data_IF_557544415607
#
_entry.id   IF_557544415607
#
_cell.length_a   1.000
_cell.length_b   1.000
_cell.length_c   1.000
_cell.angle_alpha   90.00
_cell.angle_beta   90.00
_cell.angle_gamma   90.00
#
_symmetry.space_group_name_H-M   'P 1'
#
loop_
_entity.id
_entity.type
_entity.pdbx_description
1 polymer ?
#
# COMPACT_ATOMS: atom_id res chain seq x y z
N UNK A 1 -2.99 14.21 9.00
CA UNK A 1 -2.76 12.56 9.40
C UNK A 1 -3.81 11.59 9.45
N UNK A 2 -3.22 10.64 9.59
CA UNK A 2 -4.66 9.25 8.83
C UNK A 2 -5.11 8.57 10.47
N UNK A 3 -6.02 9.08 10.48
CA UNK A 3 -6.45 8.31 11.84
C UNK A 3 -6.83 6.72 12.16
N UNK A 4 -6.66 6.26 12.69
CA UNK A 4 -6.21 4.50 12.73
C UNK A 4 -7.17 4.06 13.80
N UNK A 5 -7.81 3.41 13.60
CA UNK A 5 -8.65 2.19 15.05
C UNK A 5 -7.85 1.26 14.89
N UNK A 6 -7.06 0.13 15.84
CA UNK A 6 -6.81 -1.10 16.13
C UNK A 6 -7.95 -1.94 16.46
N UNK A 7 -8.55 -2.89 15.69
CA UNK A 7 -9.67 -4.09 16.58
C UNK A 7 -8.81 -5.17 16.01
N UNK A 8 -8.61 -5.48 17.64
CA UNK A 8 -7.91 -7.28 17.64
C UNK A 8 -8.34 -7.58 19.03
N UNK A 9 -8.84 -8.93 19.38
CA UNK A 9 -9.69 -9.50 20.47
C UNK A 9 -8.29 -9.84 21.55
N UNK A 10 -7.25 -9.86 20.72
CA UNK A 10 -5.96 -10.36 21.74
C UNK A 10 -5.41 -8.74 22.08
N UNK A 11 -5.29 -8.08 23.82
CA UNK A 11 -4.45 -7.23 24.21
C UNK A 11 -3.44 -6.70 23.81
N UNK A 12 -2.49 -7.95 23.92
CA UNK A 12 -1.13 -7.52 23.59
C UNK A 12 -0.55 -7.87 21.71
N UNK A 13 -1.45 -8.15 21.32
CA UNK A 13 -1.57 -7.87 19.85
C UNK A 13 -2.27 -6.93 19.57
N UNK A 14 -3.34 -6.46 19.97
CA UNK A 14 -3.98 -4.83 19.51
C UNK A 14 -2.77 -3.65 20.28
N UNK A 15 -1.80 -3.71 21.52
CA UNK A 15 -1.08 -2.94 21.81
C UNK A 15 0.14 -2.72 20.93
N UNK A 16 0.50 -4.13 20.51
CA UNK A 16 1.59 -4.49 19.47
C UNK A 16 1.49 -3.18 18.15
N UNK A 17 0.48 -3.53 17.96
CA UNK A 17 -0.27 -3.17 16.39
C UNK A 17 -0.69 -1.24 16.85
N UNK A 18 -0.97 -0.85 17.47
CA UNK A 18 -1.19 0.57 18.22
C UNK A 18 0.13 1.09 18.13
N UNK A 19 1.22 0.68 19.04
CA UNK A 19 2.83 1.23 18.60
C UNK A 19 3.77 0.91 17.47
N UNK A 20 2.83 -0.23 16.19
CA UNK A 20 3.38 -0.09 15.25
C UNK A 20 2.44 1.41 14.43
N UNK A 21 1.53 1.65 14.16
CA UNK A 21 0.46 2.36 13.79
C UNK A 21 1.31 3.96 13.99
N UNK A 22 1.63 4.27 15.62
CA UNK A 22 2.16 5.35 15.80
C UNK A 22 3.61 5.65 15.36
N UNK A 23 4.01 4.41 14.97
CA UNK A 23 5.74 4.54 14.12
C UNK A 23 5.59 4.93 12.85
N UNK A 24 4.46 4.65 12.15
CA UNK A 24 4.27 4.68 10.84
C UNK A 24 4.12 6.39 10.83
N UNK A 25 4.88 7.09 9.97
CA UNK A 25 4.88 8.38 9.48
C UNK A 25 3.98 8.96 8.85
N UNK A 26 2.85 9.58 9.36
CA UNK A 26 1.27 9.85 8.55
C UNK A 26 0.13 9.60 9.12
N UNK A 27 0.40 8.37 10.01
CA UNK A 27 -0.64 7.87 10.85
C UNK A 27 -0.88 8.26 12.02
N UNK A 28 -1.64 8.39 13.04
CA UNK A 28 -2.31 8.58 14.19
C UNK A 28 -3.04 7.55 14.85
N UNK A 29 -2.73 7.31 16.45
CA UNK A 29 -3.92 5.96 16.66
C UNK A 29 -5.04 6.94 16.94
N UNK A 30 -6.08 6.39 16.64
CA UNK A 30 -7.52 7.01 16.91
C UNK A 30 -8.14 6.39 18.33
N UNK A 31 -7.66 5.18 18.45
CA UNK A 31 -8.04 4.11 19.42
C UNK A 31 -7.99 2.73 19.24
N UNK A 32 -8.36 2.22 20.23
CA UNK A 32 -8.33 0.41 20.20
C UNK A 32 -9.99 -0.41 20.49
N UNK A 33 -10.51 -1.23 20.08
CA UNK A 33 -11.47 -2.25 20.67
C UNK A 33 -10.86 -3.42 20.20
N UNK A 34 -11.52 -4.38 21.82
CA UNK A 34 -10.91 -5.64 21.47
C UNK A 34 -12.61 -6.44 21.35
N UNK A 35 -13.89 -6.06 20.65
CA UNK A 35 -14.69 -6.74 19.99
C UNK A 35 -15.56 -6.18 19.07
N UNK A 36 -16.22 -7.01 18.16
CA UNK A 36 -16.73 -6.16 17.17
C UNK A 36 -17.76 -4.69 17.29
N UNK A 37 -18.72 -5.04 18.32
CA UNK A 37 -19.33 -3.98 19.16
C UNK A 37 -18.74 -2.87 19.36
N UNK A 38 -17.84 -2.86 20.30
CA UNK A 38 -16.92 -2.00 20.56
C UNK A 38 -16.42 -1.15 19.50
N UNK A 39 -15.48 -1.79 18.54
CA UNK A 39 -14.95 -1.76 17.19
C UNK A 39 -16.42 -0.77 16.53
N UNK A 40 -17.97 -1.24 16.11
CA UNK A 40 -18.56 -0.48 15.61
C UNK A 40 -19.00 0.99 16.34
N UNK A 41 -19.27 0.75 17.67
CA UNK A 41 -19.13 2.40 18.22
C UNK A 41 -18.03 3.31 18.62
N UNK A 42 -17.39 2.82 18.16
CA UNK A 42 -15.32 3.38 18.14
C UNK A 42 -15.67 4.24 16.91
N UNK A 43 -16.04 3.27 15.67
CA UNK A 43 -16.31 3.91 14.32
C UNK A 43 -17.08 5.26 14.73
N UNK A 44 -18.14 4.98 15.05
CA UNK A 44 -19.51 6.68 15.21
C UNK A 44 -18.93 7.24 16.35
N UNK A 45 -18.01 7.28 16.94
CA UNK A 45 -17.66 8.07 17.94
C UNK A 45 -16.22 8.88 17.65
N UNK A 46 -15.08 8.08 16.99
CA UNK A 46 -13.66 8.57 16.99
C UNK A 46 -13.55 9.07 15.32
N UNK A 47 -14.49 8.36 14.70
CA UNK A 47 -14.63 8.96 13.24
C UNK A 47 -13.15 8.64 12.53
N UNK A 48 -12.84 7.24 12.47
CA UNK A 48 -11.15 6.74 12.32
C UNK A 48 -11.00 7.21 10.40
N UNK A 49 -10.12 7.29 9.66
CA UNK A 49 -10.02 7.24 8.87
C UNK A 49 -9.46 5.97 7.79
N UNK A 50 -9.19 4.89 8.75
CA UNK A 50 -8.65 3.28 8.57
C UNK A 50 -9.27 2.59 9.77
N UNK A 51 -9.39 1.46 9.62
CA UNK A 51 -9.50 0.68 10.59
C UNK A 51 -8.59 -0.66 10.49
N UNK A 52 -7.48 -1.07 11.20
CA UNK A 52 -7.06 -2.50 11.54
C UNK A 52 -8.00 -3.21 12.07
N UNK A 53 -8.44 -4.00 11.34
CA UNK A 53 -9.48 -4.93 11.63
C UNK A 53 -9.24 -6.83 12.00
N UNK A 54 -9.19 -7.18 13.02
CA UNK A 54 -9.13 -8.55 12.78
C UNK A 54 -10.76 -9.30 12.48
N UNK A 55 -10.45 -10.74 11.54
CA UNK A 55 -11.57 -10.89 11.40
C UNK A 55 -12.00 -11.59 12.68
N UNK A 56 -11.50 -12.52 13.41
CA UNK A 56 -11.74 -13.25 14.51
C UNK A 56 -12.03 -12.48 15.64
N UNK A 57 -13.40 -12.27 16.22
CA UNK A 57 -13.58 -11.35 17.19
C UNK A 57 -14.51 -12.18 18.17
N UNK A 58 -14.40 -12.11 19.60
CA UNK A 58 -15.12 -12.78 20.21
C UNK A 58 -17.05 -13.05 20.20
N UNK A 59 -17.35 -11.64 19.74
CA UNK A 59 -18.77 -11.48 19.52
C UNK A 59 -19.31 -11.76 18.27
N UNK A 60 -18.77 -10.81 17.77
CA UNK A 60 -19.50 -11.01 16.00
C UNK A 60 -18.02 -10.58 15.22
N UNK A 61 -18.21 -11.73 14.11
CA UNK A 61 -16.85 -12.02 13.32
C UNK A 61 -16.59 -10.38 12.87
N UNK A 62 -15.23 -10.09 12.50
CA UNK A 62 -14.81 -9.11 11.69
C UNK A 62 -15.84 -9.24 10.53
N UNK A 63 -16.09 -9.69 10.17
CA UNK A 63 -16.21 -9.96 8.23
C UNK A 63 -17.99 -9.32 8.23
N UNK A 64 -18.41 -9.32 9.98
CA UNK A 64 -19.61 -8.95 9.89
C UNK A 64 -19.38 -7.62 9.88
N UNK A 65 -18.81 -6.98 11.59
CA UNK A 65 -18.22 -5.83 11.60
C UNK A 65 -18.15 -5.37 9.84
N UNK A 66 -17.29 -5.83 9.37
CA UNK A 66 -17.04 -4.93 7.80
C UNK A 66 -17.91 -4.53 6.84
N UNK A 67 -18.98 -5.74 6.73
CA UNK A 67 -20.55 -5.23 6.50
C UNK A 67 -21.41 -4.22 6.82
N UNK A 68 -21.46 -4.34 8.33
CA UNK A 68 -22.14 -3.59 8.99
C UNK A 68 -21.50 -2.09 8.78
N UNK A 69 -20.23 -1.48 8.43
CA UNK A 69 -19.59 -0.83 8.18
C UNK A 69 -19.70 -0.18 6.43
N UNK A 70 -20.54 -1.11 5.77
CA UNK A 70 -20.91 -0.43 4.53
C UNK A 70 -22.51 -0.17 4.15
N UNK A 71 -23.27 -0.59 5.94
CA UNK A 71 -24.66 0.29 6.07
C UNK A 71 -24.43 1.96 6.29
N UNK A 72 -25.71 2.45 5.62
CA UNK A 72 -25.82 3.64 5.73
C UNK A 72 -25.64 4.55 6.85
N UNK A 73 -25.62 3.71 8.08
CA UNK A 73 -25.95 4.15 9.50
C UNK A 73 -24.51 4.66 9.71
N UNK A 74 -23.43 4.11 9.11
CA UNK A 74 -21.82 4.29 9.82
C UNK A 74 -21.36 5.24 9.08
N UNK A 75 -20.30 6.29 9.55
CA UNK A 75 -19.23 6.81 8.47
C UNK A 75 -18.22 6.15 7.73
N UNK A 76 -18.35 6.57 6.81
CA UNK A 76 -17.44 6.04 5.57
C UNK A 76 -15.67 5.95 6.04
N UNK A 77 -15.32 4.69 6.14
CA UNK A 77 -14.33 4.24 6.92
C UNK A 77 -13.55 3.32 5.93
N UNK A 78 -12.32 3.30 5.78
CA UNK A 78 -11.35 2.24 4.64
C UNK A 78 -10.68 1.26 6.11
N UNK A 79 -10.43 -0.14 5.34
CA UNK A 79 -10.84 -1.34 6.08
C UNK A 79 -9.39 -2.11 5.97
N UNK A 80 -8.43 -2.04 6.92
CA UNK A 80 -7.17 -3.32 6.36
C UNK A 80 -7.71 -4.75 7.45
N UNK A 81 -7.56 -5.51 6.40
CA UNK A 81 -7.88 -7.18 7.70
C UNK A 81 -6.47 -7.20 7.76
N UNK A 82 -6.62 -7.60 9.31
CA UNK A 82 -5.09 -7.50 9.75
C UNK A 82 -5.48 -8.98 10.81
N UNK A 83 -5.52 -10.41 10.19
CA UNK A 83 -6.18 -11.74 10.84
C UNK A 83 -4.82 -12.71 10.83
N UNK A 84 -5.47 -13.73 11.22
CA UNK A 84 -4.69 -15.32 11.51
C UNK A 84 -5.42 -16.15 10.10
N UNK A 85 -6.34 -15.84 9.54
CA UNK A 85 -7.27 -16.23 8.74
C UNK A 85 -6.73 -16.46 7.66
N UNK A 86 -6.16 -17.55 7.08
CA UNK A 86 -5.67 -18.11 5.84
C UNK A 86 -6.40 -18.76 4.83
N UNK A 87 -7.85 -18.74 4.86
CA UNK A 87 -8.69 -19.52 4.08
C UNK A 87 -9.41 -18.45 3.37
N UNK A 88 -9.29 -18.87 1.91
CA UNK A 88 -9.40 -18.55 1.01
C UNK A 88 -11.01 -18.04 0.68
N UNK A 89 -12.24 -18.58 1.72
CA UNK A 89 -13.56 -18.06 1.72
C UNK A 89 -13.19 -16.59 2.30
N UNK A 90 -12.59 -16.81 3.57
CA UNK A 90 -12.37 -15.05 4.26
C UNK A 90 -12.02 -14.12 3.71
N UNK A 91 -10.38 -14.61 2.83
CA UNK A 91 -10.31 -13.46 1.72
C UNK A 91 -11.08 -13.45 0.95
N UNK A 92 -11.98 -13.72 0.25
CA UNK A 92 -13.09 -13.59 -0.84
C UNK A 92 -14.08 -12.99 -0.35
N UNK A 93 -14.84 -12.91 1.21
CA UNK A 93 -15.29 -12.43 1.47
C UNK A 93 -14.57 -10.37 2.47
N UNK A 94 -14.07 -10.79 2.71
CA UNK A 94 -13.27 -9.91 2.98
C UNK A 94 -13.29 -8.73 2.10
N UNK A 95 -12.59 -9.56 0.52
CA UNK A 95 -12.11 -8.41 -0.54
C UNK A 95 -14.06 -7.74 -1.01
N UNK A 96 -14.59 -8.82 -0.95
CA UNK A 96 -16.23 -8.40 -1.68
C UNK A 96 -16.44 -7.33 -0.58
N UNK A 97 -16.45 -7.24 0.89
CA UNK A 97 -16.68 -6.21 1.56
C UNK A 97 -15.90 -4.79 1.79
N UNK A 98 -15.05 -4.58 0.77
CA UNK A 98 -14.23 -4.03 0.16
C UNK A 98 -12.89 -3.35 1.51
N UNK A 99 -12.38 -4.62 1.73
CA UNK A 99 -10.95 -4.02 2.60
C UNK A 99 -10.03 -3.59 1.66
N UNK A 100 -9.07 -2.29 1.62
CA UNK A 100 -8.21 -1.99 0.66
C UNK A 100 -6.76 -2.87 1.03
N UNK A 101 -6.60 -3.41 1.93
CA UNK A 101 -4.80 -4.51 2.07
C UNK A 101 -5.88 -5.33 3.04
N UNK A 102 -4.72 -6.79 3.11
CA UNK A 102 -5.44 -7.84 3.90
C UNK A 102 -3.51 -8.54 4.57
N UNK A 103 -3.63 -8.09 5.94
CA UNK A 103 -2.33 -8.66 6.37
C UNK A 103 -2.82 -9.70 6.84
N UNK A 104 -1.71 -11.29 6.73
CA UNK A 104 -1.76 -12.56 7.38
C UNK A 104 -1.07 -12.17 8.66
N UNK A 105 -0.96 -12.35 9.85
CA UNK A 105 -0.65 -12.87 11.12
C UNK A 105 0.78 -14.31 11.25
N UNK A 106 1.06 -14.18 11.51
CA UNK A 106 2.84 -13.07 11.98
C UNK A 106 3.22 -12.37 10.87
N UNK A 107 3.56 -10.93 10.98
CA UNK A 107 4.33 -10.29 10.07
C UNK A 107 4.89 -9.19 10.68
N UNK A 108 6.09 -9.10 10.37
CA UNK A 108 7.16 -8.08 11.04
C UNK A 108 6.57 -6.30 10.52
N UNK A 109 7.49 -5.58 11.10
CA UNK A 109 7.12 -4.11 11.10
C UNK A 109 7.37 -3.71 9.18
N UNK A 110 8.12 -3.96 8.93
CA UNK A 110 8.52 -3.47 7.46
C UNK A 110 6.87 -4.08 6.92
N UNK A 111 6.55 -5.24 6.94
CA UNK A 111 5.49 -5.07 6.37
C UNK A 111 4.31 -4.63 6.34
N UNK A 112 3.88 -4.20 7.28
CA UNK A 112 3.14 -3.59 7.96
C UNK A 112 3.00 -2.31 7.82
N UNK A 113 4.36 -1.71 7.91
CA UNK A 113 4.76 -0.39 7.29
C UNK A 113 4.37 -0.06 5.83
N UNK A 114 5.26 -0.89 5.02
CA UNK A 114 5.10 -1.24 3.52
C UNK A 114 3.47 -0.90 3.05
N UNK A 115 2.62 -1.71 3.46
CA UNK A 115 1.19 -1.81 3.51
C UNK A 115 0.52 -0.18 4.07
N UNK A 116 0.49 -0.09 4.85
CA UNK A 116 0.11 1.57 5.19
C UNK A 116 0.46 2.68 4.50
N UNK A 117 1.84 2.81 4.23
CA UNK A 117 2.14 3.66 3.41
C UNK A 117 1.70 3.78 2.16
N UNK A 118 1.55 2.73 1.96
CA UNK A 118 0.68 2.27 0.20
C UNK A 118 -0.55 2.84 0.48
N UNK A 119 -1.43 2.51 1.27
CA UNK A 119 -2.59 3.26 1.33
C UNK A 119 -2.70 4.64 1.83
N UNK A 120 -1.54 5.45 2.26
CA UNK A 120 -1.23 6.72 2.45
C UNK A 120 -1.30 7.24 1.26
N UNK A 121 -0.64 7.12 0.27
CA UNK A 121 -0.43 7.38 -0.85
C UNK A 121 -1.27 7.16 -1.65
N UNK A 122 -2.64 6.55 -1.21
CA UNK A 122 -3.85 6.03 -2.13
C UNK A 122 -4.45 6.87 -1.69
N UNK A 123 -4.88 6.81 -0.41
CA UNK A 123 -5.66 8.29 0.05
C UNK A 123 -5.15 9.55 -0.18
N UNK A 124 -4.28 9.84 0.15
CA UNK A 124 -3.54 11.07 -0.48
C UNK A 124 -3.80 11.54 -1.87
N UNK A 125 -3.77 10.76 -2.46
CA UNK A 125 -4.54 10.75 -4.24
C UNK A 125 -5.76 10.86 -4.19
N UNK A 126 -6.58 10.01 -3.52
CA UNK A 126 -7.87 10.34 -3.36
C UNK A 126 -8.36 11.84 -3.10
N UNK A 127 -7.67 12.01 -2.00
CA UNK A 127 -8.20 13.48 -1.78
C UNK A 127 -8.03 14.41 -2.73
N UNK A 128 -6.87 14.63 -3.27
CA UNK A 128 -6.46 15.65 -3.99
C UNK A 128 -7.20 15.67 -5.50
N UNK A 129 -8.10 14.95 -5.49
CA UNK A 129 -8.72 14.54 -6.97
C UNK A 129 -9.96 14.72 -7.28
N UNK A 130 -10.61 16.02 -7.90
CA UNK A 130 -11.69 16.54 -8.00
C UNK A 130 -12.56 15.91 -8.71
N UNK A 131 -11.70 15.60 -10.21
CA UNK A 131 -12.22 14.53 -10.97
C UNK A 131 -11.12 13.55 -11.58
N UNK A 132 -11.65 12.47 -11.62
CA UNK A 132 -10.36 11.67 -11.83
C UNK A 132 -10.27 10.91 -13.37
N UNK A 133 -8.97 11.50 -13.71
CA UNK A 133 -8.85 10.51 -15.48
C UNK A 133 -8.58 9.24 -15.06
N UNK A 134 -8.83 8.37 -16.15
CA UNK A 134 -8.43 7.11 -16.32
C UNK A 134 -7.20 6.58 -15.49
N UNK A 135 -5.64 7.76 -15.66
CA UNK A 135 -4.40 7.45 -15.58
C UNK A 135 -4.37 7.70 -14.10
N UNK A 136 -5.57 8.05 -13.43
CA UNK A 136 -5.63 8.59 -11.56
C UNK A 136 -5.93 7.06 -11.41
N UNK A 137 -6.93 6.47 -11.79
CA UNK A 137 -7.79 5.82 -11.32
C UNK A 137 -6.74 4.46 -11.27
N UNK A 138 -5.79 4.28 -12.48
CA UNK A 138 -4.53 3.51 -12.93
C UNK A 138 -3.55 3.38 -11.45
N UNK A 139 -3.58 4.66 -10.69
CA UNK A 139 -1.74 5.09 -10.08
C UNK A 139 -2.76 4.20 -8.57
N UNK A 140 -3.84 4.78 -8.75
CA UNK A 140 -4.46 4.67 -7.00
C UNK A 140 -4.52 3.23 -6.94
N UNK A 141 -5.25 2.84 -8.29
CA UNK A 141 -5.35 0.94 -7.75
C UNK A 141 -3.88 0.48 -7.99
N UNK A 142 -3.04 0.67 -8.64
CA UNK A 142 -1.45 0.78 -8.73
C UNK A 142 -0.91 0.63 -7.21
N UNK A 143 -1.11 1.54 -6.61
CA UNK A 143 -0.22 1.94 -5.03
C UNK A 143 -1.19 1.18 -4.21
N UNK A 144 -2.77 0.54 -4.59
CA UNK A 144 -3.35 -0.34 -3.50
C UNK A 144 -2.01 -1.68 -4.02
N UNK A 145 -2.28 -2.27 -4.87
CA UNK A 145 -1.38 -3.25 -5.16
C UNK A 145 -0.19 -3.36 -4.68
N UNK A 146 0.46 -2.94 -4.54
CA UNK A 146 2.15 -2.65 -4.99
C UNK A 146 2.37 -2.91 -3.67
N UNK A 147 1.57 -3.28 -2.39
CA UNK A 147 1.52 -3.58 -1.04
C UNK A 147 1.14 -5.25 -1.14
N UNK A 148 1.27 -5.58 -2.19
CA UNK A 148 0.87 -7.56 -2.30
C UNK A 148 2.27 -7.59 -2.64
N UNK A 149 3.15 -8.73 -1.94
CA UNK A 149 3.67 -9.66 -1.84
C UNK A 149 3.57 -11.25 -3.18
N UNK A 150 2.70 -10.32 -4.21
CA UNK A 150 2.55 -11.46 -5.12
C UNK A 150 4.09 -11.83 -5.76
N UNK A 151 4.52 -13.15 -5.88
CA UNK A 151 5.14 -13.78 -6.27
C UNK A 151 5.78 -13.18 -7.61
N UNK A 152 6.94 -12.67 -7.51
CA UNK A 152 7.44 -11.89 -9.31
C UNK A 152 7.16 -13.42 -10.27
N UNK A 153 6.66 -12.47 -11.13
CA UNK A 153 6.20 -12.94 -12.59
C UNK A 153 7.67 -14.01 -12.80
N UNK A 154 7.32 -15.24 -13.45
CA UNK A 154 8.51 -16.29 -13.64
C UNK A 154 9.41 -15.96 -14.46
N UNK A 155 10.69 -15.92 -13.62
CA UNK A 155 11.85 -15.27 -14.41
C UNK A 155 12.34 -14.10 -13.81
N UNK A 156 11.68 -13.17 -13.31
CA UNK A 156 12.07 -12.15 -12.40
C UNK A 156 12.71 -13.16 -10.89
N UNK A 157 13.62 -12.04 -10.39
CA UNK A 157 13.99 -12.22 -8.99
C UNK A 157 14.68 -11.44 -8.28
N UNK A 158 13.81 -11.18 -6.55
CA UNK A 158 14.07 -10.25 -6.02
C UNK A 158 15.32 -9.62 -5.54
N UNK A 159 16.03 -9.87 -5.85
CA UNK A 159 17.56 -9.51 -5.96
C UNK A 159 18.20 -8.68 -7.01
N UNK A 160 17.67 -9.37 -7.86
CA UNK A 160 17.61 -8.27 -9.12
C UNK A 160 16.65 -7.11 -8.94
N UNK A 161 15.55 -7.14 -8.70
CA UNK A 161 14.44 -6.13 -8.45
C UNK A 161 14.93 -5.03 -7.29
N UNK A 162 15.77 -5.68 -6.32
CA UNK A 162 16.31 -4.38 -5.42
C UNK A 162 17.15 -3.67 -5.72
N UNK A 163 18.23 -4.66 -6.79
CA UNK A 163 19.64 -3.64 -7.87
C UNK A 163 18.96 -2.72 -8.60
N UNK A 164 17.69 -3.27 -9.35
CA UNK A 164 17.24 -1.87 -10.53
C UNK A 164 16.43 -0.93 -9.46
N UNK A 165 15.87 -1.11 -8.62
CA UNK A 165 15.78 -0.21 -7.54
C UNK A 165 16.53 0.86 -6.83
N UNK A 166 17.52 0.22 -6.25
CA UNK A 166 18.85 0.95 -6.09
C UNK A 166 19.39 2.53 -7.20
N UNK A 167 19.51 1.36 -8.38
CA UNK A 167 19.84 1.92 -9.29
C UNK A 167 18.84 3.58 -9.76
N UNK A 168 17.98 2.66 -9.62
CA UNK A 168 16.83 4.00 -10.05
C UNK A 168 16.56 5.32 -9.52
N UNK A 169 17.04 4.55 -7.86
CA UNK A 169 16.87 5.89 -6.67
C UNK A 169 17.66 6.98 -6.58
N UNK A 170 19.13 6.38 -7.68
CA UNK A 170 19.99 6.91 -7.20
C UNK A 170 19.89 8.77 -8.37
N UNK A 171 18.94 8.12 -9.35
CA UNK A 171 18.91 9.28 -10.04
C UNK A 171 17.28 10.08 -10.12
N UNK A 172 17.24 11.59 -9.98
CA UNK A 172 16.37 12.19 -9.54
C UNK A 172 16.01 12.65 -11.39
N UNK A 173 16.62 12.48 -12.76
CA UNK A 173 16.17 12.79 -13.66
C UNK A 173 15.13 11.61 -14.50
N UNK A 174 15.58 9.89 -13.71
CA UNK A 174 15.32 9.61 -14.71
C UNK A 174 15.95 8.45 -15.10
N UNK A 175 16.14 7.38 -15.44
CA UNK A 175 16.90 6.47 -16.65
C UNK A 175 16.42 5.99 -17.62
N UNK A 176 17.19 5.54 -18.39
CA UNK A 176 16.60 4.64 -19.97
C UNK A 176 16.76 3.12 -19.27
N UNK A 177 16.20 2.53 -20.23
CA UNK A 177 16.39 1.13 -19.71
C UNK A 177 17.70 0.74 -20.02
N UNK A 178 18.22 1.54 -21.18
CA UNK A 178 19.76 1.09 -21.00
C UNK A 178 21.00 1.23 -20.48
N UNK A 179 20.32 2.92 -19.57
CA UNK A 179 21.21 3.19 -18.20
C UNK A 179 20.79 2.11 -17.56
N UNK A 180 19.95 2.05 -17.18
CA UNK A 180 19.33 0.73 -16.00
C UNK A 180 20.05 -0.69 -15.92
N UNK A 181 20.15 -0.91 -17.24
CA UNK A 181 20.86 -2.01 -17.73
C UNK A 181 22.67 -2.31 -17.27
N UNK A 182 22.84 -1.16 -18.32
CA UNK A 182 24.46 -1.20 -17.57
C UNK A 182 24.48 -0.43 -16.08
N UNK A 183 23.90 0.10 -15.66
CA UNK A 183 24.20 0.29 -14.29
C UNK A 183 23.70 -0.89 -13.21
N UNK A 184 22.66 -2.18 -13.74
CA UNK A 184 22.99 -3.23 -12.76
C UNK A 184 23.56 -4.13 -13.13
N UNK A 185 24.25 -4.57 -14.45
CA UNK A 185 25.53 -5.47 -15.25
C UNK A 185 23.91 -6.52 -15.18
N UNK A 186 22.72 -5.97 -15.61
CA UNK A 186 21.94 -6.62 -16.82
C UNK A 186 21.63 -6.55 -18.48
N UNK A 187 20.76 -7.88 -19.11
CA UNK A 187 20.64 -7.23 -19.86
C UNK A 187 19.64 -6.24 -20.26
N UNK A 188 19.48 -5.53 -21.21
CA UNK A 188 18.62 -4.49 -21.92
C UNK A 188 16.97 -4.69 -21.68
N UNK A 189 17.00 -6.07 -22.26
CA UNK A 189 15.34 -6.90 -22.49
C UNK A 189 14.90 -7.08 -20.69
N UNK A 190 16.30 -7.65 -20.02
CA UNK A 190 15.86 -8.18 -18.34
C UNK A 190 15.71 -6.68 -18.07
N UNK A 191 16.43 -5.31 -17.86
CA UNK A 191 16.21 -4.38 -17.09
C UNK A 191 14.65 -3.62 -17.49
N UNK A 192 14.35 -3.53 -18.75
CA UNK A 192 12.80 -3.60 -19.27
C UNK A 192 11.78 -4.33 -18.66
N UNK A 193 12.31 -5.67 -18.75
CA UNK A 193 10.74 -6.32 -17.83
C UNK A 193 10.59 -6.14 -16.27
N UNK A 194 12.15 -5.94 -15.73
CA UNK A 194 11.76 -5.55 -14.47
C UNK A 194 11.18 -3.61 -13.86
N UNK A 195 11.30 -2.71 -15.00
CA UNK A 195 11.11 -1.76 -15.17
C UNK A 195 9.78 -1.63 -15.36
N UNK A 196 9.26 -2.85 -16.75
CA UNK A 196 7.90 -2.51 -16.97
C UNK A 196 6.71 -2.93 -15.80
N UNK A 197 7.20 -3.81 -15.12
CA UNK A 197 6.90 -4.59 -13.63
C UNK A 197 6.56 -3.73 -12.44
N UNK A 198 7.63 -2.55 -12.28
CA UNK A 198 7.60 -1.96 -12.10
C UNK A 198 6.78 -0.43 -11.93
N UNK A 199 6.64 -0.35 -13.34
CA UNK A 199 5.39 0.57 -13.53
C UNK A 199 3.83 0.02 -13.15
N UNK A 200 3.99 -1.13 -13.71
CA UNK A 200 2.41 -2.07 -13.13
C UNK A 200 2.23 -2.15 -11.54
N UNK A 201 3.14 -2.50 -11.02
CA UNK A 201 3.14 -2.13 -9.64
C UNK A 201 3.14 -0.21 -8.78
N UNK A 202 3.02 0.60 -9.91
CA UNK A 202 2.61 1.65 -9.84
C UNK A 202 3.81 2.19 -8.66
N UNK A 203 4.76 2.02 -8.43
CA UNK A 203 6.37 2.25 -7.92
C UNK A 203 7.58 2.78 -8.76
N UNK A 204 7.39 2.45 -10.26
CA UNK A 204 8.19 3.59 -11.06
C UNK A 204 7.07 4.26 -12.00
N UNK A 205 7.17 5.74 -12.88
CA UNK A 205 6.62 6.14 -13.57
C UNK A 205 7.32 6.05 -15.08
N UNK A 206 6.95 6.08 -16.27
CA UNK A 206 7.27 6.21 -17.59
C UNK A 206 7.21 7.49 -17.63
N UNK A 207 8.30 8.58 -18.12
CA UNK A 207 7.83 9.84 -19.42
C UNK A 207 8.56 9.74 -20.83
N UNK A 208 8.14 10.24 -21.87
CA UNK A 208 8.52 9.97 -22.72
C UNK A 208 9.20 11.56 -22.92
N UNK A 209 10.40 11.90 -23.41
CA UNK A 209 10.99 12.77 -23.78
C UNK A 209 11.14 13.04 -25.51
N UNK A 210 10.90 14.05 -26.03
CA UNK A 210 10.93 14.28 -27.24
C UNK A 210 12.27 15.30 -26.77
N UNK A 211 12.71 14.77 -28.10
CA UNK A 211 14.26 16.25 -27.91
C UNK A 211 14.95 16.19 -29.19
N UNK A 212 14.96 15.03 -29.85
CA UNK A 212 16.22 14.42 -30.79
C UNK A 212 15.42 13.98 -32.11
N UNK A 213 16.33 13.56 -33.34
CA UNK A 213 15.57 13.26 -35.06
C UNK A 213 15.45 11.68 -34.16
N UNK A 214 15.04 10.93 -33.68
CA UNK A 214 14.43 9.33 -33.50
C UNK A 214 12.82 9.50 -32.62
N UNK A 215 13.21 7.80 -32.13
CA UNK A 215 11.70 7.52 -31.29
C UNK A 215 12.01 8.08 -30.44
N UNK A 216 11.05 8.46 -29.36
CA UNK A 216 10.79 9.12 -28.02
C UNK A 216 12.07 8.39 -26.96
N UNK A 217 12.21 8.86 -26.13
CA UNK A 217 13.43 8.41 -25.09
C UNK A 217 11.93 7.98 -24.36
N UNK A 218 11.99 6.77 -24.05
CA UNK A 218 11.38 6.12 -22.05
C UNK A 218 12.49 6.60 -21.21
N UNK A 219 12.14 7.04 -20.18
CA UNK A 219 12.77 7.33 -19.16
C UNK A 219 12.18 7.21 -18.02
N UNK A 220 12.72 5.77 -16.85
CA UNK A 220 11.87 5.36 -15.98
C UNK A 220 12.16 5.95 -14.35
N UNK A 221 11.82 6.53 -13.57
CA UNK A 221 11.82 7.30 -12.12
C UNK A 221 11.02 6.59 -11.43
N UNK A 222 11.36 6.50 -10.07
CA UNK A 222 10.90 6.06 -8.42
C UNK A 222 9.29 6.37 -8.74
N UNK A 223 8.26 6.31 -8.17
CA UNK A 223 7.20 7.29 -7.60
C UNK A 223 8.14 7.10 -6.25
N UNK A 224 8.99 8.16 -5.96
CA UNK A 224 9.05 8.38 -4.32
C UNK A 224 7.97 9.07 -3.57
N UNK A 225 7.94 8.83 -2.41
CA UNK A 225 6.88 8.81 -1.32
C UNK A 225 7.38 9.93 -0.95
N UNK A 226 6.86 10.84 -0.73
CA UNK A 226 7.24 12.51 -0.13
C UNK A 226 8.12 12.31 0.98
N UNK A 227 8.92 11.08 1.23
CA UNK A 227 9.85 11.36 2.81
C UNK A 227 11.30 11.82 2.28
N UNK A 228 11.65 11.30 0.98
CA UNK A 228 12.88 11.28 0.71
C UNK A 228 13.11 12.33 -0.26
N UNK A 229 12.53 13.28 -0.22
CA UNK A 229 12.67 14.98 -0.83
C UNK A 229 13.89 15.78 -0.24
N UNK A 230 13.82 15.50 1.13
CA UNK A 230 14.10 16.16 2.57
C UNK A 230 15.57 16.10 2.56
N UNK A 231 16.21 14.52 2.51
CA UNK A 231 17.35 14.28 2.35
C UNK A 231 18.56 14.83 1.50
N UNK A 232 18.42 14.91 0.42
CA UNK A 232 18.78 14.87 -0.82
C UNK A 232 19.39 17.15 -0.56
N UNK A 233 18.57 17.66 -0.09
CA UNK A 233 18.74 19.09 0.24
C UNK A 233 19.27 19.72 1.46
N UNK A 234 20.29 18.63 1.54
CA UNK A 234 21.23 19.61 2.90
C UNK A 234 22.48 19.02 2.33
#
# INVERSE_FOLDING_TARGET
>A
MIRTLVVDDDYRVAELHCAYVERVQGFELAGRAHTGAAALESVDQLRPDLVLLDIYLPDISGLEVLQRLREDDHPPVDVVAVTAAREVNSLRSAMRGGVVHYLIKPFLFPTFEEKLLSYAAAHERMTRIGKAEQGDVDRIFGALRSASNEPLPKGLSDATLDLIVQVLGRSQSGLTATAVAEAAGVSRVTARRYLDHLCQLGRAEVTMRYGGPGRPEHRYQLVLSPTTRQEAAR
#
